data_IF_792601469926
#
_entry.id   IF_792601469926
#
_cell.length_a   1.000
_cell.length_b   1.000
_cell.length_c   1.000
_cell.angle_alpha   90.00
_cell.angle_beta   90.00
_cell.angle_gamma   90.00
#
_symmetry.space_group_name_H-M   'P 1'
#
loop_
_entity.id
_entity.type
_entity.pdbx_description
1 polymer ?
#
# COMPACT_ATOMS: atom_id res chain seq x y z
N UNK A 1 9.79 10.33 19.26
CA UNK A 1 9.30 10.49 18.29
C UNK A 1 9.12 10.56 18.00
N UNK A 2 9.19 10.94 17.93
CA UNK A 2 8.72 10.71 17.54
C UNK A 2 9.09 10.22 16.78
N UNK A 3 9.01 10.18 16.96
CA UNK A 3 9.18 10.04 15.62
C UNK A 3 8.28 10.96 15.17
N UNK A 4 8.59 10.77 15.67
CA UNK A 4 8.30 11.49 14.56
C UNK A 4 8.26 11.47 13.11
N UNK A 5 9.15 11.99 13.55
CA UNK A 5 8.84 11.99 12.33
C UNK A 5 8.20 10.74 11.58
N UNK A 6 7.39 11.71 10.22
CA UNK A 6 6.34 10.35 9.32
C UNK A 6 7.39 9.13 9.03
N UNK A 7 7.22 7.74 9.25
CA UNK A 7 7.64 6.57 8.78
C UNK A 7 6.99 6.58 7.61
N UNK A 8 7.56 6.28 6.43
CA UNK A 8 6.46 5.79 5.19
C UNK A 8 6.20 4.69 5.74
N UNK A 9 5.20 4.35 5.20
CA UNK A 9 4.28 3.10 5.56
C UNK A 9 2.69 3.34 4.97
N UNK A 10 1.62 2.28 5.38
CA UNK A 10 0.58 2.53 5.03
C UNK A 10 -0.41 3.47 5.90
N UNK A 11 -1.80 3.40 6.46
CA UNK A 11 -2.28 4.11 7.08
C UNK A 11 -2.40 3.23 8.63
N UNK A 12 -2.52 4.44 9.51
CA UNK A 12 -2.81 3.97 10.99
C UNK A 12 -3.64 2.90 11.30
N UNK A 13 -3.40 1.98 12.19
CA UNK A 13 -4.23 0.62 12.43
C UNK A 13 -4.96 0.91 13.72
N UNK A 14 -5.42 2.19 13.76
CA UNK A 14 -6.32 2.87 14.79
C UNK A 14 -7.41 2.34 14.33
N UNK A 15 -8.13 1.40 15.24
CA UNK A 15 -9.98 0.99 14.83
C UNK A 15 -9.91 -0.26 14.04
N UNK A 16 -8.61 -0.69 14.05
CA UNK A 16 -8.55 -1.98 13.10
C UNK A 16 -8.38 -3.14 14.04
N UNK A 17 -8.98 -4.34 14.04
CA UNK A 17 -9.18 -5.31 15.00
C UNK A 17 -8.42 -6.77 14.12
N UNK A 18 -6.74 -6.60 14.37
CA UNK A 18 -6.07 -7.63 13.52
C UNK A 18 -6.44 -9.18 13.96
N UNK A 19 -6.81 -9.12 14.67
CA UNK A 19 -7.57 -10.54 15.69
C UNK A 19 -8.83 -11.28 14.81
N UNK A 20 -9.66 -10.20 13.60
CA UNK A 20 -10.95 -10.20 13.40
C UNK A 20 -10.98 -9.72 11.59
N UNK A 21 -10.03 -8.95 11.32
CA UNK A 21 -9.71 -8.47 9.93
C UNK A 21 -8.45 -9.16 9.72
N UNK A 22 -8.37 -9.31 8.49
CA UNK A 22 -6.72 -9.37 7.98
C UNK A 22 -6.61 -8.16 6.61
N UNK A 23 -5.77 -7.41 6.86
CA UNK A 23 -5.21 -6.13 6.03
C UNK A 23 -4.25 -6.23 5.44
N UNK A 24 -3.88 -5.62 4.01
CA UNK A 24 -3.18 -5.49 3.04
C UNK A 24 -3.24 -4.38 3.16
N UNK A 25 -2.12 -3.45 3.12
CA UNK A 25 -2.04 -1.89 2.89
C UNK A 25 -0.93 -1.39 3.02
N UNK A 26 -0.71 -0.38 2.37
CA UNK A 26 0.43 0.66 2.00
C UNK A 26 0.65 1.76 1.60
N UNK A 27 1.63 2.21 1.13
CA UNK A 27 2.13 3.60 0.92
C UNK A 27 2.82 3.54 -0.58
N UNK A 28 2.52 4.57 -1.67
CA UNK A 28 3.25 4.72 -3.07
C UNK A 28 4.17 5.68 -2.41
N UNK A 29 5.25 5.54 -3.54
CA UNK A 29 6.39 6.51 -3.32
C UNK A 29 6.84 6.91 -4.50
N UNK A 30 6.41 7.85 -5.20
CA UNK A 30 7.36 8.06 -6.46
C UNK A 30 8.95 8.69 -5.72
N UNK A 31 10.17 7.84 -6.46
CA UNK A 31 11.27 8.44 -5.87
C UNK A 31 11.70 9.49 -6.46
N UNK A 32 12.38 10.13 -5.78
CA UNK A 32 12.98 11.51 -5.87
C UNK A 32 13.99 11.64 -6.95
N UNK A 33 14.21 12.27 -7.79
CA UNK A 33 15.41 12.29 -8.42
C UNK A 33 16.21 13.55 -8.34
N UNK A 34 16.24 14.53 -7.53
CA UNK A 34 17.01 15.59 -6.82
C UNK A 34 17.30 15.59 -5.35
N UNK A 35 18.11 16.20 -5.11
CA UNK A 35 18.34 16.60 -3.66
C UNK A 35 16.89 16.89 -2.66
N UNK A 36 16.69 18.10 -3.56
CA UNK A 36 15.51 18.57 -2.85
C UNK A 36 13.90 17.43 -2.45
N UNK A 37 14.37 16.15 -2.75
CA UNK A 37 13.02 15.57 -2.53
C UNK A 37 13.60 13.56 -2.44
N UNK A 38 14.76 13.97 -1.67
CA UNK A 38 15.66 12.90 -1.53
C UNK A 38 14.76 11.58 -1.02
N UNK A 39 13.85 11.34 0.00
CA UNK A 39 13.00 10.56 0.37
C UNK A 39 11.49 10.08 -0.87
N UNK A 40 11.62 10.91 -1.97
CA UNK A 40 10.62 10.61 -2.98
C UNK A 40 9.08 11.54 -2.20
N UNK A 41 8.38 11.51 -2.98
CA UNK A 41 6.97 11.65 -2.71
C UNK A 41 5.95 11.00 -2.72
N UNK A 42 4.65 11.09 -1.85
CA UNK A 42 3.73 10.28 -1.99
C UNK A 42 2.88 10.26 -3.12
N UNK A 43 2.42 9.29 -3.73
CA UNK A 43 1.57 9.26 -4.91
C UNK A 43 -0.35 9.77 -4.26
N UNK A 44 -0.30 10.74 -4.10
CA UNK A 44 -1.75 10.95 -4.18
C UNK A 44 -2.73 10.67 -5.21
N UNK A 45 -2.18 10.48 -6.59
CA UNK A 45 -3.59 10.00 -7.49
C UNK A 45 -2.99 9.02 -8.48
N UNK A 46 -2.50 7.83 -7.46
CA UNK A 46 -2.58 6.46 -8.07
C UNK A 46 -3.66 5.72 -7.68
N UNK A 47 -3.29 4.30 -8.59
CA UNK A 47 -5.03 3.42 -7.83
C UNK A 47 -4.10 2.32 -7.85
N UNK A 48 -4.85 1.43 -6.69
CA UNK A 48 -3.90 0.03 -6.39
C UNK A 48 -4.86 -0.71 -6.44
N UNK A 49 -4.42 -1.68 -7.52
CA UNK A 49 -6.29 -2.87 -8.04
C UNK A 49 -5.31 -4.27 -6.86
N UNK A 50 -6.35 -4.52 -5.97
CA UNK A 50 -6.39 -6.24 -5.68
C UNK A 50 -6.62 -7.33 -6.29
N UNK A 51 -5.46 -8.59 -7.07
CA UNK A 51 -6.18 -9.60 -7.41
C UNK A 51 -5.70 -10.79 -6.58
N UNK A 52 -6.50 -11.50 -6.90
CA UNK A 52 -6.59 -12.96 -5.71
C UNK A 52 -5.61 -13.75 -6.29
N UNK A 53 -5.35 -15.37 -6.01
CA UNK A 53 -3.79 -16.04 -6.19
C UNK A 53 -4.33 -16.42 -7.32
N UNK A 54 -5.33 -16.33 -8.46
CA UNK A 54 -5.71 -16.80 -9.74
C UNK A 54 -5.28 -15.54 -10.70
N UNK A 55 -4.68 -14.35 -10.14
CA UNK A 55 -4.76 -12.75 -10.85
C UNK A 55 -6.28 -12.42 -11.41
N UNK A 56 -7.61 -12.80 -10.55
CA UNK A 56 -8.80 -12.18 -10.99
C UNK A 56 -8.98 -10.85 -10.29
N UNK A 57 -9.04 -9.96 -10.62
CA UNK A 57 -9.76 -8.55 -9.91
C UNK A 57 -10.70 -8.99 -8.87
N UNK A 58 -10.28 -8.35 -7.78
CA UNK A 58 -11.24 -7.99 -6.60
C UNK A 58 -11.37 -6.99 -6.31
N UNK A 59 -10.96 -6.01 -6.10
CA UNK A 59 -10.90 -4.25 -5.91
C UNK A 59 -9.84 -3.76 -6.33
N UNK A 60 -10.39 -2.11 -6.35
CA UNK A 60 -8.98 -1.59 -6.73
C UNK A 60 -9.59 0.06 -6.04
N UNK A 61 -8.79 0.21 -4.84
CA UNK A 61 -8.93 2.08 -4.42
C UNK A 61 -7.48 2.78 -5.15
N UNK A 62 -8.48 4.08 -4.87
CA UNK A 62 -7.58 5.14 -4.85
C UNK A 62 -6.15 5.07 -3.92
N UNK A 63 -5.33 5.78 -3.99
CA UNK A 63 -4.34 6.10 -2.99
C UNK A 63 -4.72 7.58 -2.21
N UNK A 64 -4.88 7.97 -1.12
CA UNK A 64 -5.04 9.17 -0.27
C UNK A 64 -3.82 10.30 -0.60
N UNK A 65 -3.88 11.26 0.07
CA UNK A 65 -3.25 12.70 0.01
C UNK A 65 -1.72 11.95 0.33
N UNK A 66 -1.31 11.08 0.84
CA UNK A 66 -0.36 10.61 1.52
C UNK A 66 0.18 9.50 0.70
N UNK A 67 -0.58 8.92 -0.63
CA UNK A 67 -0.01 7.89 -1.17
C UNK A 67 -0.32 6.72 -0.40
N UNK A 68 -1.32 6.30 0.40
CA UNK A 68 -1.72 5.52 0.81
C UNK A 68 -2.92 4.26 0.92
N UNK A 69 -2.90 3.16 1.02
CA UNK A 69 -4.04 2.23 0.78
C UNK A 69 -4.13 1.24 1.39
N UNK A 70 -5.05 0.30 1.44
CA UNK A 70 -5.79 -0.61 2.35
C UNK A 70 -7.13 -1.24 1.61
N UNK A 71 -6.87 -2.72 1.72
CA UNK A 71 -7.62 -3.52 1.65
C UNK A 71 -7.92 -4.17 3.11
N UNK A 72 -9.06 -5.04 2.66
CA UNK A 72 -9.31 -6.25 3.81
C UNK A 72 -9.51 -7.59 2.96
N UNK A 73 -8.81 -7.79 3.09
CA UNK A 73 -8.95 -9.31 2.06
C UNK A 73 -9.07 -10.56 3.15
N UNK A 74 -9.42 -11.88 2.78
CA UNK A 74 -8.86 -13.21 3.67
C UNK A 74 -7.69 -13.43 3.64
N UNK A 75 -6.95 -14.15 4.38
CA UNK A 75 -5.75 -14.52 4.37
C UNK A 75 -5.35 -15.82 3.37
N UNK A 76 -3.99 -15.18 2.63
CA UNK A 76 -3.71 -15.56 1.34
C UNK A 76 -2.51 -15.48 0.75
N UNK A 77 -2.10 -15.53 -0.79
CA UNK A 77 -1.43 -14.87 -1.44
C UNK A 77 -2.09 -13.88 -2.55
N UNK A 78 -1.91 -12.30 -2.11
CA UNK A 78 -2.50 -11.63 -3.21
C UNK A 78 -1.32 -10.88 -4.49
N UNK A 79 -1.51 -10.34 -5.60
CA UNK A 79 -1.15 -9.52 -5.76
C UNK A 79 -2.10 -8.04 -6.16
N UNK A 80 -0.80 -6.68 -5.90
CA UNK A 80 -1.11 -5.39 -5.60
C UNK A 80 -0.71 -4.86 -7.18
N UNK A 81 -1.58 -4.03 -7.90
CA UNK A 81 -1.25 -3.51 -9.29
C UNK A 81 -1.80 -2.41 -8.94
N UNK A 82 0.09 -1.26 -9.04
CA UNK A 82 -0.46 0.32 -8.80
C UNK A 82 0.22 0.62 -9.86
N UNK A 83 -1.05 1.71 -10.13
CA UNK A 83 -1.14 2.19 -11.15
C UNK A 83 -1.05 4.02 -11.03
N UNK A 84 0.17 4.75 -11.42
CA UNK A 84 -0.27 5.83 -11.26
C UNK A 84 0.08 6.82 -12.79
N UNK A 85 0.62 7.99 -13.08
CA UNK A 85 1.05 8.54 -14.10
C UNK A 85 2.41 8.13 -14.48
N UNK A 86 2.56 7.42 -15.81
CA UNK A 86 3.69 7.17 -16.13
C UNK A 86 4.53 5.97 -15.28
N UNK A 87 3.92 5.12 -14.62
CA UNK A 87 4.25 3.89 -14.25
C UNK A 87 3.26 2.89 -13.50
N UNK A 88 3.65 1.69 -13.88
CA UNK A 88 2.60 0.64 -13.27
C UNK A 88 3.63 -0.29 -13.07
N UNK A 89 3.43 -0.94 -11.55
CA UNK A 89 4.09 -2.00 -10.71
C UNK A 89 3.25 -2.65 -9.98
N UNK A 90 3.68 -4.18 -10.14
CA UNK A 90 3.32 -5.08 -9.93
C UNK A 90 4.12 -5.46 -8.65
N UNK A 91 3.16 -6.30 -7.16
CA UNK A 91 3.87 -6.94 -6.37
C UNK A 91 3.40 -7.86 -5.80
N UNK A 92 3.24 -8.99 -5.45
CA UNK A 92 2.90 -10.13 -4.44
C UNK A 92 2.61 -9.68 -3.45
N UNK A 93 1.74 -9.95 -2.36
CA UNK A 93 2.33 -9.79 -0.98
C UNK A 93 1.29 -11.04 -0.43
N UNK A 94 1.69 -11.30 0.89
CA UNK A 94 0.94 -12.44 1.25
C UNK A 94 -0.05 -11.34 2.58
N UNK A 95 -1.38 -11.99 2.76
CA UNK A 95 -2.11 -11.62 3.66
C UNK A 95 -2.29 -12.64 4.68
N UNK A 96 -2.05 -12.41 6.24
CA UNK A 96 -2.45 -13.20 7.47
C UNK A 96 -3.24 -12.70 8.47
N UNK A 97 -3.90 -13.26 9.08
CA UNK A 97 -4.71 -13.02 10.08
C UNK A 97 -3.58 -12.44 11.41
N UNK A 98 -4.13 -11.22 12.26
CA UNK A 98 -3.28 -11.18 12.98
C UNK A 98 -1.88 -10.39 12.74
N UNK A 99 -1.70 -10.09 11.28
CA UNK A 99 -0.30 -9.42 11.19
C UNK A 99 -1.39 -8.52 9.70
N UNK A 100 -0.90 -6.88 10.02
CA UNK A 100 -1.20 -5.82 8.79
C UNK A 100 0.30 -6.19 7.68
N UNK A 101 -0.02 -6.76 6.81
CA UNK A 101 0.62 -6.44 5.65
C UNK A 101 1.15 -5.36 5.19
N UNK A 102 1.93 -4.70 5.46
CA UNK A 102 2.38 -3.02 5.15
C UNK A 102 3.26 -3.00 4.20
N UNK A 103 3.52 -2.54 3.28
CA UNK A 103 4.11 -1.64 2.62
C UNK A 103 4.60 -1.05 1.65
N UNK A 104 5.60 -0.76 1.59
CA UNK A 104 6.17 0.72 0.81
C UNK A 104 6.57 0.43 -0.66
N UNK A 105 6.06 0.96 -1.89
CA UNK A 105 5.73 0.78 -2.93
C UNK A 105 6.24 1.84 -3.67
N UNK A 106 7.66 1.40 -4.55
CA UNK A 106 8.26 2.69 -5.24
C UNK A 106 8.17 2.67 -6.73
N UNK A 107 8.00 3.72 -7.10
CA UNK A 107 8.20 3.87 -9.11
C UNK A 107 9.20 5.23 -9.21
#
# INVERSE_FOLDING_TARGET
>A
MKTCGARPGGPSLDGVDLSKQTVIQGQIIRDGIDDAVPNGTPVANGHVRLLDSTGEFTAEVPTNAEGQFRFFASPGTWTLVVQAPGARVEKRVIAAQGIASDTVIHI
#
